data_IF_612891621135
#
_entry.id   IF_612891621135
#
_cell.length_a   1.000
_cell.length_b   1.000
_cell.length_c   1.000
_cell.angle_alpha   90.00
_cell.angle_beta   90.00
_cell.angle_gamma   90.00
#
_symmetry.space_group_name_H-M   'P 1'
#
loop_
_entity.id
_entity.type
_entity.pdbx_description
1 polymer ?
#
# COMPACT_ATOMS: atom_id res chain seq x y z
N UNK A 1 -11.79 8.69 -0.52
CA UNK A 1 -11.61 8.64 1.01
C UNK A 1 -12.99 7.29 0.59
N UNK A 2 -12.57 6.45 2.07
CA UNK A 2 -13.56 6.24 2.27
C UNK A 2 -14.48 6.44 3.61
N UNK A 3 -15.43 6.20 3.86
CA UNK A 3 -16.57 7.01 5.00
C UNK A 3 -16.77 5.79 6.07
N UNK A 4 -16.96 6.55 7.02
CA UNK A 4 -17.36 5.91 8.58
C UNK A 4 -18.26 4.99 8.38
N UNK A 5 -19.45 4.58 7.76
CA UNK A 5 -20.21 3.49 7.24
C UNK A 5 -19.33 2.21 7.00
N UNK A 6 -18.10 2.48 5.95
CA UNK A 6 -17.86 1.37 5.43
C UNK A 6 -16.73 0.30 6.16
N UNK A 7 -17.07 -0.52 5.14
CA UNK A 7 -15.55 -1.51 6.11
C UNK A 7 -14.87 -2.17 4.52
N UNK A 8 -13.92 -1.99 4.96
CA UNK A 8 -12.54 -2.53 3.72
C UNK A 8 -12.29 -3.92 4.34
N UNK A 9 -11.75 -5.18 3.57
CA UNK A 9 -11.61 -6.64 3.51
C UNK A 9 -9.94 -7.00 3.24
N UNK A 10 -9.25 -6.77 3.68
CA UNK A 10 -8.18 -6.68 2.96
C UNK A 10 -7.98 -8.36 3.44
N UNK A 11 -7.10 -9.00 1.87
CA UNK A 11 -7.13 -10.59 1.85
C UNK A 11 -5.44 -10.70 2.31
N UNK A 12 -5.05 -11.45 3.09
CA UNK A 12 -3.60 -11.39 3.13
C UNK A 12 -2.80 -12.34 3.36
N UNK A 13 -1.92 -13.37 2.45
CA UNK A 13 -1.60 -13.84 1.66
C UNK A 13 -0.56 -14.12 2.92
N UNK A 14 0.11 -13.50 3.48
CA UNK A 14 1.34 -13.42 4.60
C UNK A 14 1.19 -12.64 6.20
N UNK A 15 0.57 -12.99 7.04
CA UNK A 15 0.16 -11.76 7.72
C UNK A 15 1.20 -11.83 8.87
N UNK A 16 2.49 -11.92 8.73
CA UNK A 16 3.26 -11.93 9.79
C UNK A 16 4.55 -10.81 9.32
N UNK A 17 4.34 -9.71 9.24
CA UNK A 17 5.46 -8.65 8.67
C UNK A 17 7.36 -8.96 8.66
N UNK A 18 7.72 -10.03 10.04
CA UNK A 18 8.58 -10.77 10.08
C UNK A 18 8.91 -12.00 9.51
N UNK A 19 8.09 -12.34 8.31
CA UNK A 19 8.33 -13.75 7.87
C UNK A 19 9.69 -14.20 7.16
N UNK A 20 9.61 -12.89 6.47
CA UNK A 20 11.23 -13.49 5.31
C UNK A 20 12.70 -13.43 6.51
N UNK A 21 12.33 -12.67 7.44
CA UNK A 21 13.40 -12.32 8.31
C UNK A 21 13.20 -13.65 9.15
N UNK A 22 12.48 -14.11 9.97
CA UNK A 22 12.24 -15.10 11.36
C UNK A 22 10.97 -16.08 10.60
N UNK A 23 11.49 -17.50 9.99
CA UNK A 23 10.49 -18.29 9.33
C UNK A 23 9.53 -18.97 10.63
N UNK A 24 9.89 -18.55 11.96
CA UNK A 24 9.18 -19.20 12.95
C UNK A 24 7.94 -18.62 13.79
N UNK A 25 6.75 -19.01 14.11
CA UNK A 25 6.31 -18.27 14.26
C UNK A 25 6.02 -18.03 15.74
N UNK A 26 6.57 -19.35 16.39
CA UNK A 26 7.32 -19.36 17.90
C UNK A 26 7.96 -17.83 18.56
N UNK A 27 9.09 -17.75 17.47
CA UNK A 27 9.95 -16.43 17.61
C UNK A 27 9.12 -15.46 17.14
N UNK A 28 8.43 -15.31 15.81
CA UNK A 28 7.75 -14.10 15.93
C UNK A 28 6.88 -13.50 16.85
N UNK A 29 6.74 -14.32 17.11
CA UNK A 29 5.43 -14.24 18.22
C UNK A 29 6.47 -13.35 19.82
N UNK A 30 7.18 -14.01 19.97
CA UNK A 30 7.91 -13.33 21.11
C UNK A 30 8.74 -11.88 20.71
N UNK A 31 8.83 -12.17 19.67
CA UNK A 31 9.24 -10.46 19.02
C UNK A 31 8.29 -9.52 19.19
N UNK A 32 7.16 -9.90 18.80
CA UNK A 32 5.85 -9.08 18.93
C UNK A 32 5.27 -8.46 20.50
N UNK A 33 5.67 -9.93 21.07
CA UNK A 33 5.50 -9.77 22.58
C UNK A 33 6.56 -8.76 23.54
N UNK A 34 7.81 -8.57 23.10
CA UNK A 34 8.50 -8.29 23.46
C UNK A 34 9.15 -6.97 22.69
N UNK A 35 8.34 -6.24 21.90
CA UNK A 35 8.69 -5.15 20.68
C UNK A 35 9.60 -5.37 20.06
N UNK A 36 10.78 -6.15 19.60
CA UNK A 36 11.72 -6.47 18.72
C UNK A 36 12.25 -6.45 18.16
N UNK A 37 11.46 -4.73 16.92
CA UNK A 37 11.31 -5.31 15.82
C UNK A 37 12.68 -4.31 15.19
N UNK A 38 13.94 -4.37 15.42
CA UNK A 38 15.24 -4.13 15.35
C UNK A 38 15.56 -4.48 13.99
N UNK A 39 14.84 -6.29 14.37
CA UNK A 39 15.65 -6.95 12.68
C UNK A 39 14.82 -6.19 11.38
N UNK A 40 13.94 -5.59 11.45
CA UNK A 40 12.96 -5.29 9.94
C UNK A 40 13.80 -3.59 9.74
N UNK A 41 14.41 -3.25 10.65
CA UNK A 41 14.92 -1.90 10.42
C UNK A 41 16.16 -2.49 9.76
N UNK A 42 16.78 -3.22 10.44
CA UNK A 42 18.26 -3.99 9.57
C UNK A 42 17.96 -3.99 8.06
N UNK A 43 16.74 -4.97 8.20
CA UNK A 43 16.24 -5.20 6.64
C UNK A 43 16.74 -3.75 5.87
N UNK A 44 15.46 -2.87 6.13
CA UNK A 44 15.00 -1.85 5.32
C UNK A 44 16.61 -0.96 4.73
N UNK A 45 17.85 -1.32 5.84
CA UNK A 45 18.88 -0.52 5.81
C UNK A 45 19.57 -1.04 5.00
N UNK A 46 19.70 -2.81 4.66
CA UNK A 46 20.40 -3.23 4.05
C UNK A 46 20.12 -3.26 2.15
N UNK A 47 18.84 -3.00 1.86
CA UNK A 47 18.24 -2.31 0.67
C UNK A 47 18.76 -1.28 0.49
N UNK A 48 18.57 -0.22 1.34
CA UNK A 48 19.64 1.08 1.14
C UNK A 48 20.77 0.63 0.58
N UNK A 49 21.74 0.38 1.74
CA UNK A 49 23.05 0.12 1.53
C UNK A 49 23.42 -1.03 -0.16
N UNK A 50 22.28 -1.45 -0.41
CA UNK A 50 22.67 -2.09 -1.51
C UNK A 50 22.05 -1.41 -3.40
N UNK A 51 21.13 -0.69 -3.05
CA UNK A 51 20.26 -0.20 -4.09
C UNK A 51 19.97 1.45 -4.00
N UNK A 52 20.77 1.76 -3.11
CA UNK A 52 20.13 3.35 -2.45
C UNK A 52 19.22 3.91 -2.39
N UNK A 53 17.81 2.52 -2.45
CA UNK A 53 16.39 3.12 -2.20
C UNK A 53 16.02 1.93 -1.19
N UNK A 54 14.75 1.49 -0.48
CA UNK A 54 14.09 0.71 -0.47
C UNK A 54 13.61 -0.10 -1.45
N UNK A 55 14.05 -1.21 -1.42
CA UNK A 55 13.45 -2.38 -2.37
C UNK A 55 11.88 -2.99 -2.65
N UNK A 56 11.23 -2.85 -1.22
CA UNK A 56 10.05 -3.55 -0.87
C UNK A 56 9.07 -2.22 -1.45
N UNK A 57 8.64 -2.77 -2.66
CA UNK A 57 7.32 -2.34 -3.25
C UNK A 57 5.99 -2.60 -3.01
N UNK A 58 5.53 -3.32 -2.11
CA UNK A 58 4.38 -3.93 -1.65
C UNK A 58 4.22 -4.60 -0.40
N UNK A 59 3.29 -4.34 0.17
CA UNK A 59 3.43 -5.42 1.41
C UNK A 59 4.46 -4.44 2.62
N UNK A 60 4.54 -3.00 2.36
CA UNK A 60 5.50 -2.23 3.04
C UNK A 60 5.15 -2.32 4.50
N UNK A 61 6.13 -2.41 5.41
CA UNK A 61 5.81 -3.03 6.72
C UNK A 61 5.39 -1.06 7.43
N UNK A 62 4.75 -1.39 8.02
CA UNK A 62 4.01 -0.04 8.95
C UNK A 62 3.64 -0.35 10.39
N UNK A 63 3.90 0.67 11.00
CA UNK A 63 3.56 0.61 12.58
C UNK A 63 2.30 1.55 13.36
N UNK A 64 1.56 0.94 13.92
CA UNK A 64 0.23 0.90 14.61
C UNK A 64 0.70 1.53 15.89
N UNK A 65 -0.32 2.84 16.10
CA UNK A 65 -0.16 3.04 17.24
C UNK A 65 0.61 3.15 18.13
N UNK A 66 2.11 3.69 17.32
CA UNK A 66 3.32 3.61 17.89
C UNK A 66 3.92 2.26 18.51
N UNK A 67 3.16 1.43 17.97
CA UNK A 67 3.64 -0.06 18.18
C UNK A 67 3.79 -1.40 17.81
N UNK A 68 2.57 -1.66 17.03
CA UNK A 68 3.34 -3.13 16.32
C UNK A 68 3.45 -2.61 15.08
N UNK A 69 4.28 -3.37 14.56
CA UNK A 69 4.48 -3.22 13.07
C UNK A 69 3.65 -4.36 13.10
N UNK A 70 2.83 -3.80 11.62
CA UNK A 70 2.25 -4.88 10.30
C UNK A 70 2.27 -4.86 9.60
N UNK A 71 1.97 -5.88 8.69
CA UNK A 71 1.95 -5.96 7.04
C UNK A 71 0.31 -5.39 6.80
N UNK A 72 0.41 -5.06 5.84
CA UNK A 72 -1.13 -4.09 5.70
C UNK A 72 -1.62 -4.93 4.10
N UNK A 73 -1.28 -6.12 4.15
CA UNK A 73 -1.78 -6.48 2.77
C UNK A 73 -0.37 -6.50 1.45
N UNK A 74 -0.51 -7.20 0.40
CA UNK A 74 0.18 -7.28 -0.82
C UNK A 74 -0.65 -5.93 -1.38
N UNK A 75 -0.83 -5.10 -0.47
CA UNK A 75 -0.88 -3.22 -1.33
C UNK A 75 0.20 -2.15 -1.79
N UNK A 76 0.48 -1.84 -2.45
CA UNK A 76 1.82 -1.09 -3.24
C UNK A 76 1.91 -0.17 -2.21
N UNK A 77 3.06 0.08 -1.98
CA UNK A 77 3.51 1.02 -0.61
C UNK A 77 2.66 2.55 -1.17
N UNK A 78 2.28 2.75 -2.63
CA UNK A 78 1.64 3.88 -2.40
C UNK A 78 -0.21 4.27 -1.61
N UNK A 79 -0.13 2.78 -1.29
CA UNK A 79 -1.39 2.85 -0.64
C UNK A 79 -1.28 3.42 0.87
N UNK A 80 -0.07 2.66 1.47
CA UNK A 80 -0.04 2.93 2.75
C UNK A 80 -0.53 4.33 3.58
N UNK A 81 0.13 5.42 3.03
CA UNK A 81 -0.53 6.79 3.45
C UNK A 81 -2.15 7.00 3.68
N UNK A 82 -2.99 5.84 3.02
CA UNK A 82 -4.57 5.84 3.27
C UNK A 82 -4.55 5.06 4.10
N UNK A 83 -3.94 4.36 4.80
CA UNK A 83 -4.24 3.37 6.11
C UNK A 83 -5.03 3.98 7.00
N UNK A 84 -4.71 5.48 7.58
CA UNK A 84 -5.25 6.51 7.96
C UNK A 84 -6.60 6.69 7.65
N UNK A 85 -7.73 6.31 8.10
CA UNK A 85 -8.91 6.90 6.88
C UNK A 85 -10.21 7.14 8.43
N UNK A 86 -11.22 6.89 7.69
CA UNK A 86 -12.46 7.50 8.70
C UNK A 86 -13.17 5.85 8.75
N UNK A 87 -12.29 4.63 7.75
CA UNK A 87 -13.28 3.45 7.64
C UNK A 87 -12.46 2.47 8.67
N UNK A 88 -13.31 1.31 9.11
CA UNK A 88 -12.57 0.13 9.97
C UNK A 88 -12.18 -0.69 8.52
N UNK A 89 -10.49 -1.05 8.79
CA UNK A 89 -10.09 -1.98 8.26
C UNK A 89 -9.44 -3.41 8.50
N UNK A 90 -10.32 -4.51 8.37
CA UNK A 90 -10.40 -5.67 8.76
C UNK A 90 -9.31 -6.63 7.78
N UNK A 91 -8.16 -7.17 8.06
CA UNK A 91 -7.31 -7.89 7.35
C UNK A 91 -7.16 -9.39 8.16
N UNK A 92 -7.64 -9.95 6.95
CA UNK A 92 -8.09 -11.59 6.85
C UNK A 92 -7.05 -12.75 6.14
N UNK A 93 -6.10 -13.26 6.96
CA UNK A 93 -5.19 -14.73 6.09
C UNK A 93 -6.15 -15.85 6.83
N UNK A 94 -7.23 -16.11 5.92
CA UNK A 94 -7.00 -17.54 6.07
C UNK A 94 -5.92 -18.92 6.13
N UNK A 95 -5.45 -18.69 5.29
CA UNK A 95 -4.26 -20.04 5.60
C UNK A 95 -3.41 -20.41 6.69
N UNK A 96 -3.12 -18.90 7.08
CA UNK A 96 -2.15 -18.67 8.48
C UNK A 96 -3.11 -18.76 9.40
N UNK A 97 -4.60 -18.65 9.24
CA UNK A 97 -5.18 -18.45 10.57
C UNK A 97 -5.60 -17.39 11.42
N UNK A 98 -4.86 -16.11 11.26
CA UNK A 98 -4.85 -14.74 11.41
C UNK A 98 -5.72 -13.68 11.28
N UNK A 99 -6.10 -13.23 11.84
CA UNK A 99 -7.22 -11.69 11.83
C UNK A 99 -6.75 -10.70 12.57
N UNK A 100 -6.13 -9.57 12.27
CA UNK A 100 -6.04 -8.12 12.52
C UNK A 100 -7.00 -7.07 12.22
N UNK A 101 -7.16 -5.98 12.61
CA UNK A 101 -7.64 -4.82 11.93
C UNK A 101 -7.10 -3.66 12.95
N UNK A 102 -7.61 -2.66 11.30
CA UNK A 102 -7.07 -1.05 11.96
C UNK A 102 -8.72 -0.62 12.34
N UNK A 103 -8.88 0.05 13.54
CA UNK A 103 -10.44 1.03 13.70
C UNK A 103 -9.96 2.32 12.87
N UNK A 104 -11.54 2.77 12.57
CA UNK A 104 -11.20 4.06 12.43
C UNK A 104 -10.44 4.85 12.72
N UNK A 105 -9.30 5.86 12.46
CA UNK A 105 -9.14 7.39 12.90
C UNK A 105 -7.20 6.94 13.39
N UNK A 106 -6.58 5.39 13.49
CA UNK A 106 -5.58 4.54 13.99
C UNK A 106 -4.73 5.02 13.13
N UNK A 107 -3.69 5.98 13.52
CA UNK A 107 -2.33 6.39 13.46
C UNK A 107 -1.39 5.07 13.23
N UNK A 108 -1.23 5.48 11.71
CA UNK A 108 -0.11 4.02 11.03
C UNK A 108 0.84 4.83 10.14
N UNK A 109 1.90 4.96 10.58
CA UNK A 109 3.34 4.88 9.92
C UNK A 109 4.34 3.90 8.76
N UNK A 110 4.26 4.31 8.03
CA UNK A 110 5.33 3.26 7.32
C UNK A 110 6.54 3.69 8.03
N UNK A 111 7.63 2.17 7.81
CA UNK A 111 8.87 2.39 8.82
C UNK A 111 9.59 3.48 7.41
N UNK A 112 10.35 3.94 7.80
CA UNK A 112 11.33 4.75 6.90
C UNK A 112 12.79 4.93 7.97
N UNK A 113 13.55 6.00 7.80
CA UNK A 113 14.95 6.39 8.48
C UNK A 113 14.48 7.95 8.41
N UNK A 114 15.29 8.98 8.85
CA UNK A 114 15.49 10.03 8.83
C UNK A 114 16.26 10.39 7.78
N UNK A 115 16.90 9.79 7.26
CA UNK A 115 17.97 10.31 6.20
C UNK A 115 17.64 9.39 4.63
N UNK A 116 16.21 8.77 5.36
CA UNK A 116 15.59 8.34 4.10
C UNK A 116 14.18 7.82 4.14
N UNK A 117 13.50 8.92 4.04
CA UNK A 117 12.10 9.11 4.01
C UNK A 117 11.15 7.93 3.50
N UNK A 118 10.26 7.99 3.90
CA UNK A 118 9.36 7.02 3.06
C UNK A 118 8.65 7.92 1.70
N UNK A 119 8.54 7.01 0.78
CA UNK A 119 8.20 7.33 -0.14
C UNK A 119 7.26 6.70 -1.41
N UNK A 120 6.04 7.54 -1.43
CA UNK A 120 4.68 6.70 -1.98
C UNK A 120 4.66 6.61 -3.45
N UNK A 121 6.03 6.23 -3.85
CA UNK A 121 5.72 6.34 -5.30
C UNK A 121 5.21 5.19 -6.14
N UNK A 122 5.27 6.11 -7.49
CA UNK A 122 4.36 5.23 -8.42
C UNK A 122 4.82 5.30 -9.85
N UNK A 123 4.46 4.99 -10.81
CA UNK A 123 4.72 5.07 -11.94
C UNK A 123 4.92 6.80 -12.46
N UNK A 124 6.02 7.67 -13.39
CA UNK A 124 6.31 8.92 -13.48
C UNK A 124 5.38 8.60 -15.51
N UNK A 125 4.03 8.71 -15.04
CA UNK A 125 3.36 8.65 -15.91
C UNK A 125 1.90 9.10 -15.49
N UNK A 126 1.03 9.82 -16.53
CA UNK A 126 -0.35 10.37 -16.22
C UNK A 126 -1.08 9.16 -16.48
N UNK A 127 -2.29 8.63 -16.49
CA UNK A 127 -3.60 7.87 -17.06
C UNK A 127 -3.68 8.25 -18.57
N UNK A 128 -3.41 7.14 -19.04
CA UNK A 128 -3.50 6.83 -20.55
C UNK A 128 -5.43 7.04 -20.99
N UNK A 129 -6.02 6.93 -20.12
CA UNK A 129 -7.90 7.14 -20.06
C UNK A 129 -7.75 8.30 -19.85
N UNK A 130 -7.92 8.70 -18.26
CA UNK A 130 -8.21 10.05 -17.70
C UNK A 130 -7.54 10.85 -17.38
N UNK A 131 -6.29 10.73 -17.79
CA UNK A 131 -5.33 11.57 -17.63
C UNK A 131 -4.91 11.69 -15.96
N UNK A 132 -5.26 11.22 -14.90
CA UNK A 132 -5.16 11.17 -13.62
C UNK A 132 -3.21 10.94 -13.66
N UNK A 133 -3.35 12.08 -12.36
CA UNK A 133 -1.35 11.67 -12.10
C UNK A 133 -1.80 11.52 -10.73
N UNK A 134 -2.42 11.15 -10.00
CA UNK A 134 -2.39 10.39 -8.47
C UNK A 134 -2.99 9.45 -8.27
N UNK A 135 -2.95 8.71 -9.42
CA UNK A 135 -3.49 7.25 -8.87
C UNK A 135 -2.70 6.60 -9.37
N UNK A 136 -2.62 5.20 -8.34
CA UNK A 136 -1.76 4.03 -8.92
C UNK A 136 -1.77 3.68 -10.28
N UNK A 137 -0.90 3.04 -10.97
CA UNK A 137 -0.94 2.87 -12.43
C UNK A 137 -0.50 1.45 -12.70
N UNK A 138 -1.34 0.42 -13.42
CA UNK A 138 -0.91 -0.94 -14.56
C UNK A 138 -0.04 -0.25 -15.57
N UNK A 139 0.80 -0.78 -15.93
CA UNK A 139 1.90 -1.07 -17.45
C UNK A 139 0.58 -2.09 -17.73
N UNK A 140 0.68 -1.42 -19.13
CA UNK A 140 0.00 -2.52 -19.87
C UNK A 140 0.87 -2.08 -21.12
N UNK A 141 1.37 -3.67 -21.65
CA UNK A 141 2.01 -4.29 -23.20
C UNK A 141 1.11 -3.99 -24.43
N UNK A 142 1.19 -3.10 -25.21
CA UNK A 142 0.56 -2.92 -26.24
C UNK A 142 0.20 -3.69 -27.04
N UNK A 143 2.32 -3.49 -27.78
CA UNK A 143 2.41 -3.80 -28.71
C UNK A 143 3.71 -5.28 -28.38
N UNK A 144 4.33 -6.11 -29.54
CA UNK A 144 4.87 -7.03 -29.50
C UNK A 144 7.03 -6.20 -29.64
N UNK A 145 6.67 -4.86 -29.67
CA UNK A 145 7.89 -3.98 -30.23
C UNK A 145 7.93 -3.25 -28.99
N UNK A 146 7.63 -3.35 -27.69
CA UNK A 146 8.07 -2.24 -26.72
C UNK A 146 6.97 -1.33 -26.07
N UNK A 147 5.96 -1.45 -26.97
CA UNK A 147 4.86 -0.35 -26.80
C UNK A 147 3.91 -0.42 -25.16
N UNK A 148 3.95 0.33 -24.27
CA UNK A 148 3.60 0.86 -23.55
C UNK A 148 1.97 1.47 -22.51
N UNK A 149 1.29 1.34 -22.13
CA UNK A 149 0.80 2.39 -21.71
C UNK A 149 0.23 2.02 -20.26
N UNK A 150 0.12 3.15 -19.34
CA UNK A 150 -0.11 3.49 -18.52
C UNK A 150 -1.41 3.39 -17.74
N UNK A 151 -2.63 2.83 -17.37
CA UNK A 151 -3.78 3.33 -16.98
C UNK A 151 -3.74 3.17 -15.26
N UNK A 152 -5.13 3.95 -14.95
CA UNK A 152 -5.54 3.90 -13.14
C UNK A 152 -5.66 2.15 -12.60
N UNK A 153 -5.25 1.78 -11.70
CA UNK A 153 -5.53 0.55 -11.02
C UNK A 153 -6.51 0.58 -10.76
N UNK A 154 -6.70 1.49 -10.32
CA UNK A 154 -8.39 1.65 -9.62
C UNK A 154 -9.61 1.98 -10.85
N UNK A 155 -9.96 1.31 -11.46
CA UNK A 155 -10.83 1.08 -12.22
C UNK A 155 -12.40 2.37 -12.16
N UNK A 156 -12.74 1.91 -11.34
CA UNK A 156 -13.77 2.54 -10.72
C UNK A 156 -13.62 4.17 -10.54
N UNK A 157 -12.83 4.63 -10.04
CA UNK A 157 -11.84 6.01 -9.88
C UNK A 157 -11.66 6.33 -11.15
N UNK A 158 -11.29 6.10 -12.20
CA UNK A 158 -10.21 5.93 -13.91
C UNK A 158 -12.27 6.34 -14.67
N UNK A 159 -13.45 5.60 -14.28
CA UNK A 159 -14.19 5.69 -15.25
C UNK A 159 -15.09 6.90 -14.71
N UNK A 160 -15.24 7.51 -13.14
CA UNK A 160 -15.59 8.75 -12.73
C UNK A 160 -15.19 9.96 -12.93
N UNK A 161 -13.80 9.90 -13.38
CA UNK A 161 -13.31 10.66 -13.57
C UNK A 161 -13.61 11.62 -15.65
N UNK A 162 -13.90 10.16 -16.09
CA UNK A 162 -13.99 10.67 -17.57
C UNK A 162 -15.83 11.22 -17.73
N UNK A 163 -16.43 10.14 -17.07
CA UNK A 163 -18.06 10.58 -16.74
C UNK A 163 -17.96 12.48 -16.31
N UNK A 164 -16.99 12.90 -15.54
CA UNK A 164 -16.89 14.42 -14.83
C UNK A 164 -16.45 15.13 -16.20
N UNK A 165 -15.60 14.30 -16.77
CA UNK A 165 -15.18 15.32 -17.88
C UNK A 165 -15.92 15.28 -18.89
N UNK A 166 -16.76 14.31 -19.58
CA UNK A 166 -17.78 14.55 -20.30
C UNK A 166 -18.96 15.70 -19.93
N UNK A 167 -19.36 15.37 -18.82
CA UNK A 167 -20.41 16.30 -18.39
C UNK A 167 -19.70 17.93 -18.06
N UNK A 168 -18.60 17.89 -17.96
CA UNK A 168 -18.25 19.27 -17.77
C UNK A 168 -18.21 19.69 -19.56
N UNK A 169 -18.10 19.05 -20.59
CA UNK A 169 -17.71 19.04 -21.78
C UNK A 169 -19.52 19.97 -22.43
N UNK A 170 -20.32 19.03 -21.56
CA UNK A 170 -21.64 19.13 -22.08
C UNK A 170 -22.34 20.58 -21.68
N UNK A 171 -21.72 21.12 -20.30
CA UNK A 171 -22.23 22.09 -19.47
C UNK A 171 -21.74 23.88 -20.65
N UNK A 172 -20.24 23.19 -20.82
CA UNK A 172 -19.37 24.51 -21.68
C UNK A 172 -20.42 24.66 -23.04
N UNK A 173 -21.05 23.87 -23.78
CA UNK A 173 -21.81 23.81 -24.90
C UNK A 173 -22.75 24.55 -24.77
N UNK A 174 -23.79 24.24 -23.38
CA UNK A 174 -24.89 24.81 -23.36
C UNK A 174 -25.32 26.30 -23.16
#
# INVERSE_FOLDING_TARGET
>A
ALREDQIIVYQVPIPEPLRFLEPRETETRKMHSLEEYGLMHVKLYEDIAQHGNIATAYAYPVKVEGRYVMDPSPIPKFDNPKLEMDAIQLFGAGREQRIYALPPHTKVVSLDFEDHPFDPSKADHPCAICGAEDSYLDEVITDDAGGRMFVCSDTDYCRGRVEAAAGAKAEDAA
#
